data_IF_706566106622
#
_entry.id   IF_706566106622
#
_cell.length_a   1.000
_cell.length_b   1.000
_cell.length_c   1.000
_cell.angle_alpha   90.00
_cell.angle_beta   90.00
_cell.angle_gamma   90.00
#
_symmetry.space_group_name_H-M   'P 1'
#
loop_
_entity.id
_entity.type
_entity.pdbx_description
1 polymer ?
#
# COMPACT_ATOMS: atom_id res chain seq x y z
N UNK A 1 8.90 -23.71 -21.96
CA UNK A 1 7.66 -22.61 -21.95
C UNK A 1 8.40 -21.17 -21.88
N UNK A 2 8.44 -20.41 -23.51
CA UNK A 2 8.86 -19.23 -22.98
C UNK A 2 8.10 -17.98 -22.59
N UNK A 3 8.38 -17.63 -21.43
CA UNK A 3 7.95 -16.19 -20.84
C UNK A 3 7.86 -15.48 -21.57
N UNK A 4 6.84 -14.73 -22.50
CA UNK A 4 6.77 -13.35 -23.21
C UNK A 4 6.71 -12.29 -22.10
N UNK A 5 7.61 -11.54 -21.67
CA UNK A 5 7.86 -11.12 -20.96
C UNK A 5 7.56 -9.27 -21.65
N UNK A 6 6.11 -9.10 -21.12
CA UNK A 6 5.59 -7.37 -21.43
C UNK A 6 6.20 -6.26 -20.79
N UNK A 7 6.79 -5.50 -21.33
CA UNK A 7 6.88 -4.12 -21.11
C UNK A 7 5.56 -3.37 -20.31
N UNK A 8 5.67 -3.24 -18.99
CA UNK A 8 4.67 -2.29 -18.55
C UNK A 8 4.64 -1.11 -18.05
N UNK A 9 4.21 0.37 -18.99
CA UNK A 9 4.56 1.72 -18.85
C UNK A 9 4.44 2.14 -17.07
N UNK A 10 5.29 2.87 -17.03
CA UNK A 10 5.62 3.46 -15.55
C UNK A 10 3.96 3.22 -14.97
N UNK A 11 3.61 3.03 -13.68
CA UNK A 11 2.68 3.82 -13.49
C UNK A 11 2.88 4.93 -12.90
N UNK A 12 1.51 5.74 -13.41
CA UNK A 12 1.87 7.33 -13.10
C UNK A 12 2.09 8.05 -11.48
N UNK A 13 2.27 6.50 -10.86
CA UNK A 13 3.23 7.40 -9.24
C UNK A 13 4.31 6.36 -9.01
N UNK A 14 5.18 7.06 -9.41
CA UNK A 14 6.67 6.39 -8.92
C UNK A 14 6.64 6.07 -7.88
N UNK A 15 6.35 4.29 -7.50
CA UNK A 15 6.57 4.27 -6.18
C UNK A 15 7.74 4.32 -5.60
N UNK A 16 7.76 4.66 -4.50
CA UNK A 16 9.17 4.65 -4.02
C UNK A 16 10.11 3.44 -4.23
N UNK A 17 11.52 3.39 -4.34
CA UNK A 17 12.46 3.01 -4.62
C UNK A 17 12.86 2.55 -3.21
N UNK A 18 13.04 1.38 -2.58
CA UNK A 18 13.14 0.28 -1.34
C UNK A 18 14.59 -0.33 -2.30
N UNK A 19 15.67 0.65 -2.58
CA UNK A 19 16.85 -0.45 -2.85
C UNK A 19 17.83 0.13 -1.75
N UNK A 20 18.79 -0.51 -1.14
CA UNK A 20 19.79 -0.19 -0.27
C UNK A 20 20.00 1.30 -0.71
N UNK A 21 20.02 1.93 -0.04
CA UNK A 21 20.39 3.75 0.02
C UNK A 21 21.63 4.06 0.20
N UNK A 22 22.76 3.87 -0.92
CA UNK A 22 23.31 4.71 -0.88
C UNK A 22 23.29 5.48 -2.35
N UNK A 23 24.45 6.90 -2.65
CA UNK A 23 24.58 7.01 -3.97
C UNK A 23 25.31 6.02 -4.76
N UNK A 24 25.00 5.71 -5.85
CA UNK A 24 25.72 4.36 -6.14
C UNK A 24 27.10 4.76 -6.66
N UNK A 25 28.38 4.62 -5.71
CA UNK A 25 29.81 5.03 -6.20
C UNK A 25 30.18 4.57 -7.42
N UNK A 26 30.55 5.53 -8.12
CA UNK A 26 31.17 4.84 -9.41
C UNK A 26 32.40 4.15 -8.76
N UNK A 27 32.50 2.82 -9.06
CA UNK A 27 33.47 1.97 -9.03
C UNK A 27 34.78 2.54 -10.30
N UNK A 28 35.77 3.09 -9.91
CA UNK A 28 36.82 3.25 -11.20
C UNK A 28 37.10 2.07 -11.76
N UNK A 29 37.37 1.78 -13.10
CA UNK A 29 37.45 0.52 -13.81
C UNK A 29 39.01 -0.02 -13.03
N UNK A 30 39.05 -1.12 -12.69
CA UNK A 30 40.26 -1.23 -12.56
C UNK A 30 40.99 -0.96 -13.34
N UNK A 31 42.77 -0.58 -13.12
CA UNK A 31 43.88 -0.44 -14.37
C UNK A 31 44.22 -2.15 -14.39
N UNK A 32 44.33 -2.36 -15.84
CA UNK A 32 44.61 -3.69 -16.15
C UNK A 32 45.99 -3.64 -15.64
N UNK A 33 46.36 -4.78 -15.08
CA UNK A 33 47.13 -6.21 -15.12
C UNK A 33 48.84 -5.09 -14.59
N UNK A 34 48.68 -5.76 -13.44
CA UNK A 34 50.60 -5.33 -13.11
C UNK A 34 50.79 -6.40 -12.15
N UNK A 35 51.55 -7.61 -12.45
CA UNK A 35 51.88 -8.66 -11.49
C UNK A 35 52.17 -8.51 -10.55
N UNK A 36 52.25 -8.70 -9.43
CA UNK A 36 52.90 -8.27 -8.29
C UNK A 36 52.46 -9.21 -6.88
N UNK A 37 53.46 -10.69 -6.59
CA UNK A 37 52.89 -11.27 -5.63
C UNK A 37 53.53 -10.78 -4.16
N UNK A 38 52.15 -10.49 -3.18
CA UNK A 38 52.56 -10.66 -1.94
C UNK A 38 51.41 -11.24 -0.73
N UNK A 39 52.21 -12.23 -0.20
CA UNK A 39 51.79 -12.50 1.09
C UNK A 39 50.31 -12.42 1.88
N UNK A 40 50.31 -13.97 2.16
CA UNK A 40 48.93 -14.23 3.07
C UNK A 40 49.06 -13.77 4.39
N UNK A 41 48.90 -12.37 4.77
CA UNK A 41 48.91 -12.33 6.55
C UNK A 41 47.07 -13.13 6.97
N UNK A 42 47.20 -13.59 8.04
CA UNK A 42 45.90 -14.14 8.42
C UNK A 42 45.82 -13.04 9.45
N UNK A 43 44.35 -12.61 9.27
CA UNK A 43 43.74 -11.73 10.07
C UNK A 43 42.80 -12.39 11.03
N UNK A 44 42.74 -12.33 11.78
CA UNK A 44 42.94 -12.78 13.18
C UNK A 44 40.85 -12.12 13.52
N UNK A 45 40.66 -13.34 14.14
CA UNK A 45 38.87 -13.71 13.94
C UNK A 45 38.42 -13.31 15.20
N UNK A 46 38.53 -12.18 15.95
CA UNK A 46 37.90 -11.46 17.72
C UNK A 46 37.03 -10.38 17.41
N UNK A 47 35.75 -10.35 16.48
CA UNK A 47 35.12 -9.62 16.99
C UNK A 47 34.04 -9.99 17.65
N UNK A 48 33.20 -9.15 18.35
CA UNK A 48 32.09 -9.71 19.74
C UNK A 48 30.76 -9.97 18.72
N UNK A 49 30.29 -10.98 18.93
CA UNK A 49 28.80 -11.48 18.49
C UNK A 49 27.95 -10.94 19.19
N UNK A 50 27.14 -9.94 18.45
CA UNK A 50 26.20 -9.23 18.76
C UNK A 50 24.81 -10.43 18.70
N UNK A 51 23.99 -10.23 19.56
CA UNK A 51 23.08 -11.29 19.83
C UNK A 51 22.02 -10.28 18.76
N UNK A 52 21.38 -11.61 18.18
CA UNK A 52 20.29 -11.59 17.25
C UNK A 52 18.99 -11.48 18.08
N UNK A 53 18.64 -10.41 17.97
CA UNK A 53 17.09 -10.32 18.93
C UNK A 53 15.88 -10.55 18.22
N UNK A 54 15.56 -11.96 18.53
CA UNK A 54 14.27 -12.44 17.85
C UNK A 54 12.89 -11.72 17.57
N UNK A 55 13.08 -10.84 16.51
CA UNK A 55 11.73 -10.17 16.26
C UNK A 55 10.68 -11.10 15.86
N UNK A 56 9.59 -11.00 16.59
CA UNK A 56 8.09 -11.65 16.12
C UNK A 56 7.82 -11.22 15.21
N UNK A 57 7.38 -11.88 14.11
CA UNK A 57 6.57 -11.20 13.04
C UNK A 57 5.51 -10.85 13.23
N UNK A 58 5.11 -9.69 13.17
CA UNK A 58 4.33 -8.19 12.84
C UNK A 58 3.42 -8.85 12.21
N UNK A 59 2.06 -9.64 12.20
CA UNK A 59 0.75 -10.24 11.82
C UNK A 59 0.17 -9.13 11.81
N UNK A 60 -0.13 -8.48 10.42
CA UNK A 60 -0.91 -7.35 10.77
C UNK A 60 -2.70 -8.25 10.23
N UNK A 61 -3.07 -8.46 11.51
CA UNK A 61 -4.87 -9.00 11.75
C UNK A 61 -5.79 -7.66 11.00
N UNK A 62 -5.95 -7.34 9.64
CA UNK A 62 -6.84 -6.46 9.25
C UNK A 62 -8.55 -7.42 10.21
N UNK A 63 -8.69 -7.17 11.06
CA UNK A 63 -10.04 -7.17 12.30
C UNK A 63 -10.95 -6.44 11.33
N UNK A 64 -11.53 -6.82 9.82
CA UNK A 64 -12.92 -6.15 9.79
C UNK A 64 -14.14 -6.70 10.53
N UNK A 65 -14.09 -5.77 11.60
CA UNK A 65 -15.73 -5.99 12.54
C UNK A 65 -16.68 -5.43 11.51
N UNK A 66 -17.50 -6.62 10.78
CA UNK A 66 -18.76 -6.35 10.38
C UNK A 66 -19.95 -6.34 11.36
N UNK A 67 -20.19 -5.37 11.75
CA UNK A 67 -21.46 -5.37 12.48
C UNK A 67 -23.14 -5.94 12.04
N UNK A 68 -23.06 -6.88 12.16
CA UNK A 68 -24.69 -7.04 11.71
C UNK A 68 -25.68 -6.81 12.91
N UNK A 69 -26.09 -5.90 12.90
CA UNK A 69 -27.41 -5.27 12.82
C UNK A 69 -28.31 -6.25 12.44
N UNK A 70 -28.71 -7.72 13.38
CA UNK A 70 -30.15 -8.32 13.53
C UNK A 70 -31.08 -7.72 14.55
N UNK A 71 -32.35 -7.03 13.97
CA UNK A 71 -33.18 -6.30 14.67
C UNK A 71 -34.52 -7.74 14.74
N UNK A 72 -34.59 -8.16 15.43
CA UNK A 72 -35.56 -9.39 15.55
C UNK A 72 -36.57 -8.99 16.82
N UNK A 73 -37.34 -8.22 16.60
CA UNK A 73 -38.88 -7.97 17.32
C UNK A 73 -39.22 -9.04 17.75
N UNK A 74 -39.33 -9.97 18.57
CA UNK A 74 -40.44 -10.94 18.99
C UNK A 74 -40.37 -10.55 20.58
N UNK A 75 -41.84 -9.76 21.07
CA UNK A 75 -42.02 -9.41 22.15
C UNK A 75 -42.61 -10.81 22.87
N UNK A 76 -42.41 -11.69 23.88
CA UNK A 76 -42.35 -12.65 24.48
C UNK A 76 -42.99 -11.55 25.89
N UNK A 77 -43.86 -11.56 26.41
CA UNK A 77 -44.09 -11.30 27.62
C UNK A 77 -44.86 -12.54 28.49
N UNK A 78 -43.37 -12.66 29.80
CA UNK A 78 -44.13 -13.75 30.20
C UNK A 78 -44.04 -13.35 31.36
N UNK A 79 -45.17 -12.63 32.43
CA UNK A 79 -45.58 -11.99 33.57
C UNK A 79 -46.22 -12.67 34.67
N UNK A 80 -44.81 -13.42 35.72
CA UNK A 80 -45.84 -13.89 36.73
C UNK A 80 -46.47 -13.40 37.40
N UNK A 81 -48.04 -13.84 37.80
CA UNK A 81 -48.50 -13.11 38.97
C UNK A 81 -48.39 -13.72 40.20
N UNK A 82 -47.80 -12.97 41.37
CA UNK A 82 -47.89 -13.31 42.70
C UNK A 82 -48.91 -11.94 43.06
N UNK A 83 -50.46 -12.31 43.39
CA UNK A 83 -51.09 -13.00 44.66
C UNK A 83 -51.40 -11.81 45.45
N UNK A 84 -52.72 -11.71 45.68
CA UNK A 84 -53.65 -10.49 46.67
C UNK A 84 -54.90 -11.40 46.91
N UNK A 85 -55.13 -11.87 48.05
CA UNK A 85 -56.23 -12.51 48.29
C UNK A 85 -57.84 -11.47 48.12
N UNK A 86 -58.66 -12.63 47.93
CA UNK A 86 -60.06 -12.12 48.51
C UNK A 86 -61.15 -10.95 48.28
N UNK A 87 -62.15 -11.80 47.80
CA UNK A 87 -63.59 -11.63 48.33
C UNK A 87 -64.34 -12.09 47.46
N UNK A 88 -65.66 -13.10 47.87
CA UNK A 88 -66.32 -13.44 47.74
C UNK A 88 -67.24 -14.32 46.79
N UNK A 89 -67.70 -15.40 46.79
CA UNK A 89 -68.77 -16.26 46.12
C UNK A 89 -70.27 -15.20 45.51
N UNK A 90 -70.37 -15.23 44.10
CA UNK A 90 -71.52 -14.80 43.97
C UNK A 90 -71.80 -15.99 42.73
N UNK A 91 -72.90 -16.74 42.63
CA UNK A 91 -73.60 -17.94 41.71
C UNK A 91 -73.57 -16.68 40.25
N UNK A 92 -73.39 -17.85 39.19
CA UNK A 92 -73.44 -17.40 37.54
C UNK A 92 -73.10 -18.76 37.04
N UNK A 93 -73.92 -19.00 36.35
CA UNK A 93 -73.84 -20.73 35.58
C UNK A 93 -72.50 -21.40 35.02
N UNK A 94 -72.53 -22.28 35.39
CA UNK A 94 -71.70 -23.70 34.48
C UNK A 94 -71.85 -23.00 32.86
N UNK A 95 -71.36 -22.68 32.13
CA UNK A 95 -71.07 -22.74 30.95
C UNK A 95 -70.38 -24.20 30.09
N UNK A 96 -70.87 -25.19 30.16
CA UNK A 96 -70.36 -26.38 29.21
C UNK A 96 -69.67 -26.09 28.67
N UNK A 97 -67.61 -25.80 28.59
CA UNK A 97 -66.59 -25.50 27.61
C UNK A 97 -66.98 -27.10 26.61
N UNK A 98 -67.31 -27.98 26.79
CA UNK A 98 -67.73 -28.87 25.82
C UNK A 98 -68.64 -28.17 24.66
N UNK A 99 -69.27 -26.96 24.78
CA UNK A 99 -69.63 -26.99 23.26
C UNK A 99 -68.61 -26.27 22.20
N UNK A 100 -67.55 -25.94 23.23
CA UNK A 100 -66.69 -24.97 21.75
C UNK A 100 -65.77 -26.12 21.33
N UNK A 101 -65.68 -27.05 21.62
CA UNK A 101 -64.63 -27.78 21.24
C UNK A 101 -64.93 -28.89 19.95
N UNK A 102 -66.20 -28.89 19.56
CA UNK A 102 -66.64 -29.34 17.96
C UNK A 102 -66.97 -28.57 17.48
N UNK A 103 -66.23 -27.52 16.76
CA UNK A 103 -66.08 -27.00 15.32
C UNK A 103 -64.09 -26.97 15.02
N UNK A 104 -64.02 -28.58 15.29
CA UNK A 104 -63.18 -29.23 14.29
C UNK A 104 -63.54 -28.78 12.86
N UNK A 105 -63.21 -27.13 12.59
CA UNK A 105 -63.13 -27.52 10.96
C UNK A 105 -61.39 -27.91 10.62
N UNK A 106 -62.09 -28.77 9.46
CA UNK A 106 -61.03 -29.45 8.61
C UNK A 106 -60.12 -27.96 8.16
N UNK A 107 -59.33 -27.46 8.29
CA UNK A 107 -58.57 -26.86 8.51
C UNK A 107 -57.39 -27.35 7.16
N UNK A 108 -58.09 -26.37 6.28
CA UNK A 108 -57.00 -27.40 4.56
C UNK A 108 -55.93 -26.47 4.56
N UNK A 109 -54.78 -26.69 5.69
CA UNK A 109 -53.61 -25.61 5.56
C UNK A 109 -52.92 -26.33 4.65
N UNK A 110 -52.35 -25.58 3.16
CA UNK A 110 -51.70 -25.91 2.73
C UNK A 110 -50.56 -25.49 2.42
N UNK A 111 -49.38 -26.16 3.24
CA UNK A 111 -48.16 -25.62 3.20
C UNK A 111 -47.42 -25.91 2.08
N UNK A 112 -47.00 -24.16 1.50
CA UNK A 112 -46.04 -24.66 0.57
C UNK A 112 -44.70 -24.55 0.81
N UNK A 113 -44.42 -25.52 1.24
CA UNK A 113 -42.64 -25.44 0.91
C UNK A 113 -42.29 -25.86 -0.16
N UNK A 114 -40.94 -24.91 -0.46
CA UNK A 114 -39.78 -25.41 -1.68
C UNK A 114 -38.75 -25.17 -1.25
N UNK A 115 -37.85 -26.40 -1.84
CA UNK A 115 -36.45 -26.29 -1.44
C UNK A 115 -36.28 -26.15 -3.05
N UNK A 116 -34.85 -25.40 -3.15
CA UNK A 116 -34.01 -24.75 -4.40
C UNK A 116 -32.19 -25.19 -3.91
N UNK A 117 -31.49 -25.26 -4.80
CA UNK A 117 -30.25 -25.20 -4.50
C UNK A 117 -29.88 -24.35 -5.09
N UNK A 118 -28.89 -23.27 -4.52
CA UNK A 118 -28.21 -22.05 -5.15
C UNK A 118 -26.69 -21.92 -5.04
N UNK A 119 -26.27 -21.44 -6.05
CA UNK A 119 -24.67 -21.57 -6.43
C UNK A 119 -24.50 -20.08 -6.38
N UNK A 120 -23.64 -19.64 -5.41
CA UNK A 120 -23.49 -18.41 -5.35
C UNK A 120 -21.71 -18.30 -5.00
N UNK A 121 -20.82 -17.67 -5.96
CA UNK A 121 -19.71 -17.60 -6.69
C UNK A 121 -19.46 -15.95 -6.33
N UNK A 122 -18.23 -15.85 -5.67
CA UNK A 122 -17.61 -14.71 -5.56
C UNK A 122 -16.22 -14.74 -5.75
N UNK A 123 -15.76 -13.73 -6.48
CA UNK A 123 -14.29 -13.57 -7.03
C UNK A 123 -13.64 -13.16 -5.50
N UNK A 124 -12.28 -13.77 -5.43
CA UNK A 124 -11.29 -13.60 -4.74
C UNK A 124 -10.09 -12.79 -5.42
N UNK A 125 -10.25 -11.41 -5.02
CA UNK A 125 -9.17 -10.54 -5.30
C UNK A 125 -7.34 -11.61 -5.85
N UNK A 126 -6.64 -11.28 -6.83
CA UNK A 126 -4.78 -11.11 -6.29
C UNK A 126 -4.31 -10.31 -5.93
N UNK A 127 -3.42 -10.47 -5.56
CA UNK A 127 -2.27 -9.64 -4.43
C UNK A 127 -1.19 -9.00 -6.00
N UNK A 128 -0.67 -8.15 -5.88
CA UNK A 128 0.30 -7.90 -6.41
C UNK A 128 1.84 -7.78 -5.74
N UNK A 129 2.94 -9.07 -6.25
CA UNK A 129 4.52 -8.61 -5.55
C UNK A 129 5.38 -7.96 -6.36
N UNK A 130 6.43 -7.57 -6.17
CA UNK A 130 7.51 -7.25 -6.46
C UNK A 130 8.86 -7.62 -6.11
N UNK A 131 9.49 -7.95 -7.26
CA UNK A 131 10.65 -8.80 -6.71
C UNK A 131 11.84 -8.09 -7.51
N UNK A 132 12.93 -7.68 -7.16
CA UNK A 132 14.18 -6.74 -7.79
C UNK A 132 15.10 -8.27 -9.16
N UNK A 133 15.35 -7.04 -10.44
CA UNK A 133 16.13 -8.02 -10.92
C UNK A 133 17.20 -6.92 -11.88
N UNK A 134 18.24 -7.48 -10.84
CA UNK A 134 19.69 -6.69 -11.66
C UNK A 134 20.18 -7.35 -13.00
N UNK A 135 19.21 -7.69 -13.71
CA UNK A 135 19.22 -7.55 -15.25
C UNK A 135 18.96 -6.63 -15.66
N UNK A 136 17.74 -6.13 -15.33
CA UNK A 136 16.62 -4.82 -15.78
C UNK A 136 17.14 -3.57 -15.27
N UNK A 137 17.05 -2.54 -16.28
CA UNK A 137 18.10 -0.89 -15.90
C UNK A 137 16.65 -0.42 -14.59
N UNK A 138 17.52 0.72 -13.64
CA UNK A 138 16.67 1.12 -12.99
C UNK A 138 15.60 1.69 -13.21
N UNK A 139 14.46 1.65 -13.20
CA UNK A 139 12.96 2.00 -13.36
C UNK A 139 12.22 1.60 -14.20
N UNK A 140 12.77 0.58 -14.75
CA UNK A 140 12.17 -0.24 -15.65
C UNK A 140 11.08 -1.22 -15.02
N UNK A 141 10.15 -1.82 -15.47
CA UNK A 141 8.97 -2.57 -15.02
C UNK A 141 8.87 -3.79 -15.79
N UNK A 142 8.82 -4.72 -15.22
CA UNK A 142 8.30 -6.15 -15.99
C UNK A 142 7.39 -7.29 -15.67
N UNK A 143 6.77 -7.36 -16.35
CA UNK A 143 5.37 -8.65 -15.70
C UNK A 143 6.23 -9.90 -16.35
N UNK A 144 6.63 -10.62 -15.13
CA UNK A 144 6.76 -11.74 -14.67
C UNK A 144 5.66 -13.11 -14.80
N UNK A 145 5.27 -12.78 -14.12
CA UNK A 145 3.81 -13.51 -14.23
C UNK A 145 2.28 -12.83 -14.13
N UNK A 146 1.34 -13.04 -14.61
CA UNK A 146 0.33 -12.24 -14.73
C UNK A 146 -0.53 -12.75 -13.03
N UNK A 147 -1.54 -11.92 -12.83
CA UNK A 147 -2.30 -12.81 -11.45
C UNK A 147 -3.69 -13.03 -12.38
N UNK A 148 -3.97 -13.76 -11.07
CA UNK A 148 -5.35 -14.46 -11.80
C UNK A 148 -6.24 -14.42 -10.54
N UNK A 149 -7.56 -14.24 -10.58
CA UNK A 149 -8.69 -14.18 -9.45
C UNK A 149 -8.75 -15.94 -9.29
N UNK A 150 -8.93 -15.55 -8.06
CA UNK A 150 -9.34 -16.80 -7.21
C UNK A 150 -11.35 -16.63 -7.40
N UNK A 151 -11.51 -17.57 -6.47
CA UNK A 151 -13.31 -18.15 -6.47
C UNK A 151 -13.63 -18.52 -5.32
N UNK A 152 -14.05 -17.81 -4.69
CA UNK A 152 -15.28 -18.72 -3.17
C UNK A 152 -16.45 -19.35 -4.23
N UNK A 153 -16.70 -20.69 -4.07
CA UNK A 153 -18.37 -21.24 -4.73
C UNK A 153 -18.98 -21.48 -3.44
N UNK A 154 -19.94 -21.22 -3.15
CA UNK A 154 -21.21 -22.35 -1.90
C UNK A 154 -21.87 -22.23 -2.32
N UNK A 155 -22.69 -23.59 -2.34
CA UNK A 155 -23.66 -24.37 -2.70
C UNK A 155 -24.41 -24.38 -1.19
N UNK A 156 -25.75 -23.12 -1.35
CA UNK A 156 -26.53 -23.60 -0.31
C UNK A 156 -28.02 -24.25 -0.73
N UNK A 157 -28.70 -24.72 0.12
CA UNK A 157 -30.21 -25.41 0.20
C UNK A 157 -30.55 -24.12 0.86
N UNK A 158 -31.67 -23.50 -0.30
CA UNK A 158 -32.85 -22.39 0.55
C UNK A 158 -33.98 -22.86 0.51
N UNK A 159 -34.68 -23.16 1.49
CA UNK A 159 -36.20 -23.29 1.72
C UNK A 159 -36.73 -21.89 1.42
N UNK A 160 -38.34 -22.03 1.00
CA UNK A 160 -39.07 -21.02 0.69
C UNK A 160 -40.50 -21.44 0.78
N UNK A 161 -40.90 -20.65 2.24
CA UNK A 161 -42.42 -20.91 3.07
C UNK A 161 -43.02 -19.57 1.94
N UNK A 162 -44.31 -20.37 1.60
CA UNK A 162 -45.34 -18.61 0.88
C UNK A 162 -43.93 -17.57 -0.23
N UNK A 163 -43.21 -18.73 -0.75
CA UNK A 163 -42.21 -18.01 -1.80
C UNK A 163 -41.16 -16.96 -1.35
N UNK A 164 -41.45 -16.59 0.22
CA UNK A 164 -40.32 -15.98 0.88
C UNK A 164 -39.07 -16.99 1.43
N UNK A 165 -37.80 -16.75 1.59
CA UNK A 165 -37.21 -17.26 2.24
C UNK A 165 -37.09 -17.35 3.21
N UNK A 166 -37.09 -18.69 3.75
CA UNK A 166 -37.79 -19.27 5.44
C UNK A 166 -36.11 -19.74 5.81
N UNK A 167 -35.32 -20.05 5.10
CA UNK A 167 -34.08 -20.57 5.51
C UNK A 167 -33.17 -21.03 4.69
N UNK A 168 -31.52 -20.80 4.99
CA UNK A 168 -30.57 -21.31 4.39
C UNK A 168 -29.65 -21.65 4.79
N UNK A 169 -29.01 -23.22 3.96
CA UNK A 169 -28.12 -23.97 4.75
C UNK A 169 -27.26 -24.01 3.61
N UNK A 170 -25.99 -23.78 4.08
CA UNK A 170 -24.38 -24.18 3.55
C UNK A 170 -23.88 -25.70 3.22
N UNK A 171 -24.50 -26.01 1.74
CA UNK A 171 -24.34 -27.67 2.04
C UNK A 171 -22.73 -28.40 1.02
N UNK A 172 -21.90 -26.78 0.69
CA UNK A 172 -20.61 -27.03 -0.06
C UNK A 172 -19.66 -25.91 0.15
N UNK A 173 -18.46 -26.06 -0.13
CA UNK A 173 -17.88 -24.70 0.02
C UNK A 173 -16.66 -24.89 -1.06
N UNK A 174 -16.54 -24.99 -2.07
CA UNK A 174 -14.90 -24.97 -3.00
C UNK A 174 -14.29 -23.80 -3.19
N UNK A 175 -13.13 -23.78 -3.33
CA UNK A 175 -12.33 -22.44 -3.45
C UNK A 175 -11.13 -22.84 -4.21
N UNK A 176 -10.80 -21.81 -5.43
CA UNK A 176 -9.57 -21.59 -6.36
C UNK A 176 -9.16 -20.65 -5.85
N UNK A 177 -7.93 -20.54 -5.29
CA UNK A 177 -6.68 -20.02 -4.44
C UNK A 177 -6.42 -18.54 -5.98
N UNK A 178 -6.44 -17.43 -5.82
CA UNK A 178 -5.70 -16.67 -6.81
C UNK A 178 -4.43 -16.94 -6.57
N UNK A 179 -3.90 -16.26 -7.93
CA UNK A 179 -2.47 -16.49 -7.92
C UNK A 179 -1.95 -15.33 -8.39
N UNK A 180 -0.88 -14.97 -7.28
CA UNK A 180 -0.43 -13.17 -7.03
C UNK A 180 0.10 -12.93 -8.38
N UNK A 181 0.28 -11.65 -9.11
CA UNK A 181 0.36 -10.91 -10.06
C UNK A 181 2.60 -10.55 -10.06
N UNK A 182 3.05 -11.10 -10.34
CA UNK A 182 4.80 -10.78 -10.25
C UNK A 182 5.62 -9.64 -11.05
N UNK A 183 5.69 -8.44 -10.69
CA UNK A 183 6.27 -7.42 -11.01
C UNK A 183 7.77 -7.84 -10.56
N UNK A 184 8.89 -7.58 -11.66
CA UNK A 184 10.07 -7.14 -11.39
C UNK A 184 10.52 -5.97 -11.75
N UNK A 185 11.31 -5.40 -11.10
CA UNK A 185 11.56 -4.18 -10.67
C UNK A 185 13.42 -4.06 -11.27
N UNK A 186 13.69 -2.82 -12.02
CA UNK A 186 14.88 -3.05 -12.15
C UNK A 186 15.50 -2.31 -11.35
N UNK A 187 17.39 -2.93 -10.91
CA UNK A 187 17.89 -2.25 -10.29
C UNK A 187 19.36 -2.54 -10.37
N UNK A 188 19.79 -2.77 -12.26
CA UNK A 188 20.87 -2.20 -12.78
C UNK A 188 20.99 -0.73 -13.16
N UNK A 189 21.90 -0.49 -12.75
CA UNK A 189 22.81 0.72 -12.72
C UNK A 189 23.56 1.39 -14.04
N UNK A 190 23.06 2.14 -14.77
CA UNK A 190 23.73 2.14 -16.66
C UNK A 190 23.72 3.87 -16.35
N UNK A 191 25.27 3.56 -16.34
CA UNK A 191 26.13 4.94 -16.39
C UNK A 191 26.01 5.72 -17.95
N UNK A 192 25.80 7.00 -18.00
CA UNK A 192 25.53 7.66 -18.97
C UNK A 192 26.41 8.17 -19.22
N UNK A 193 26.62 9.36 -20.33
CA UNK A 193 27.43 10.30 -20.21
C UNK A 193 26.41 11.97 -21.44
N UNK A 194 26.43 12.71 -20.64
CA UNK A 194 25.86 13.86 -20.71
C UNK A 194 27.18 15.46 -21.32
N UNK A 195 26.80 15.84 -22.35
CA UNK A 195 27.70 17.05 -22.94
C UNK A 195 26.88 18.18 -21.74
N UNK A 196 27.58 19.00 -21.56
CA UNK A 196 26.83 20.13 -21.19
C UNK A 196 28.53 21.43 -21.20
N UNK A 197 27.72 22.49 -20.98
CA UNK A 197 28.63 23.83 -20.93
C UNK A 197 29.61 24.10 -20.34
N UNK A 198 30.18 23.06 -19.21
CA UNK A 198 31.35 22.99 -18.23
C UNK A 198 31.69 21.55 -18.42
N UNK A 199 31.80 21.07 -19.64
CA UNK A 199 32.07 19.91 -19.93
C UNK A 199 31.27 18.26 -19.80
N UNK A 200 31.49 17.17 -19.77
CA UNK A 200 30.85 16.19 -20.06
C UNK A 200 30.88 15.82 -18.53
N UNK A 201 29.83 15.28 -18.22
CA UNK A 201 28.92 14.69 -17.15
C UNK A 201 28.64 13.04 -16.95
N UNK A 202 28.86 12.51 -16.05
CA UNK A 202 28.32 10.71 -15.98
C UNK A 202 26.67 10.91 -15.39
N UNK A 203 25.87 10.48 -15.60
CA UNK A 203 24.78 10.45 -14.95
C UNK A 203 23.98 8.68 -15.22
N UNK A 204 23.35 8.27 -14.07
CA UNK A 204 23.15 7.61 -13.93
C UNK A 204 21.48 6.88 -14.45
N UNK A 205 20.77 7.79 -14.07
CA UNK A 205 19.01 8.36 -14.08
C UNK A 205 18.59 9.62 -15.12
N UNK A 206 17.97 9.92 -15.37
CA UNK A 206 16.67 10.78 -15.63
C UNK A 206 15.84 11.22 -15.24
N UNK A 207 15.04 12.39 -14.62
CA UNK A 207 14.03 12.12 -13.89
C UNK A 207 13.22 13.93 -14.60
N UNK A 208 11.66 13.47 -14.90
CA UNK A 208 11.07 14.99 -15.74
C UNK A 208 10.50 14.99 -14.14
N UNK A 209 11.06 16.63 -13.93
CA UNK A 209 10.37 16.89 -12.10
C UNK A 209 9.21 18.53 -12.61
N UNK A 210 8.60 18.81 -12.37
CA UNK A 210 8.09 20.53 -12.10
C UNK A 210 9.32 21.10 -11.00
N UNK A 211 9.89 21.94 -11.87
CA UNK A 211 10.85 23.04 -10.74
C UNK A 211 10.58 23.72 -10.57
N UNK A 212 10.56 24.39 -8.94
CA UNK A 212 10.11 25.81 -9.06
C UNK A 212 11.27 26.44 -7.69
N UNK A 213 11.52 27.61 -7.86
CA UNK A 213 12.40 28.37 -7.06
C UNK A 213 12.05 28.95 -5.95
N UNK A 214 12.69 28.66 -4.27
CA UNK A 214 12.64 29.13 -3.13
C UNK A 214 14.08 30.30 -2.46
N UNK A 215 13.51 30.85 -1.76
CA UNK A 215 14.80 30.80 -0.70
C UNK A 215 14.48 31.04 0.86
N UNK A 216 15.62 31.34 2.08
CA UNK A 216 15.38 31.04 3.02
C UNK A 216 14.54 31.67 3.67
N UNK A 217 14.15 32.85 3.40
CA UNK A 217 12.39 33.85 3.83
C UNK A 217 11.60 32.72 3.41
N UNK A 218 11.32 32.34 1.98
CA UNK A 218 10.07 31.51 1.37
C UNK A 218 9.59 30.24 1.91
N UNK A 219 10.83 29.85 2.79
CA UNK A 219 11.15 28.35 3.49
C UNK A 219 9.91 28.55 4.83
N UNK A 220 9.55 29.18 4.83
CA UNK A 220 8.42 29.05 6.15
C UNK A 220 8.97 29.38 7.81
N UNK A 221 10.24 29.85 7.69
CA UNK A 221 10.66 29.97 8.97
C UNK A 221 10.88 31.41 9.41
N UNK A 222 10.57 31.95 9.99
CA UNK A 222 11.51 33.53 10.59
C UNK A 222 12.36 33.93 10.48
N UNK A 223 12.98 35.22 9.80
CA UNK A 223 14.14 35.51 10.43
C UNK A 223 14.48 35.77 11.74
N UNK A 224 15.70 35.24 12.15
CA UNK A 224 16.36 34.93 13.53
C UNK A 224 16.01 33.60 14.24
N UNK A 225 14.91 32.85 13.70
CA UNK A 225 14.85 31.62 14.44
C UNK A 225 16.01 30.50 14.10
N UNK A 226 16.27 29.62 14.77
CA UNK A 226 17.41 28.85 14.70
C UNK A 226 17.22 27.98 13.76
N UNK A 227 16.18 27.44 13.21
CA UNK A 227 16.21 26.94 11.87
C UNK A 227 16.04 27.53 10.28
N UNK A 228 16.71 28.77 10.78
CA UNK A 228 16.08 30.10 9.58
C UNK A 228 17.08 29.61 8.41
N UNK A 229 16.93 29.32 7.23
CA UNK A 229 17.93 29.01 6.20
C UNK A 229 18.50 27.09 6.22
N UNK A 230 18.07 26.54 7.19
CA UNK A 230 18.98 25.60 7.24
C UNK A 230 17.74 24.39 6.89
N UNK A 231 18.57 23.79 6.26
CA UNK A 231 17.76 22.68 5.45
C UNK A 231 17.50 21.43 6.01
N UNK A 232 17.06 20.30 5.66
CA UNK A 232 16.69 18.97 5.98
C UNK A 232 17.77 18.20 6.71
N UNK A 233 18.93 18.35 6.06
CA UNK A 233 20.30 17.75 6.10
C UNK A 233 21.27 18.57 6.91
N UNK A 234 20.41 19.75 7.88
CA UNK A 234 21.04 20.33 8.90
C UNK A 234 22.09 21.34 8.14
N UNK A 235 22.61 21.40 6.87
CA UNK A 235 23.19 22.38 6.42
C UNK A 235 22.75 24.08 6.12
N UNK A 236 23.23 24.62 6.20
CA UNK A 236 22.59 26.08 5.38
C UNK A 236 22.56 25.96 3.72
N UNK A 237 20.99 26.68 3.92
CA UNK A 237 21.18 26.65 2.72
C UNK A 237 21.93 27.37 1.53
N UNK A 238 22.32 27.27 0.39
CA UNK A 238 23.26 28.27 -0.37
C UNK A 238 22.83 27.69 -1.70
N UNK A 239 23.55 27.95 -2.66
CA UNK A 239 23.17 27.92 -4.47
C UNK A 239 23.99 26.83 -4.88
N UNK A 240 22.61 25.45 -5.16
CA UNK A 240 22.88 23.91 -5.47
C UNK A 240 22.22 23.47 -4.35
N UNK A 241 21.50 24.12 -3.46
CA UNK A 241 20.89 23.37 -2.38
C UNK A 241 19.15 23.16 -2.95
N UNK A 242 18.88 21.80 -3.14
CA UNK A 242 18.17 21.19 -3.69
C UNK A 242 16.79 20.61 -2.72
N UNK A 243 15.76 21.23 -2.85
CA UNK A 243 14.77 20.53 -1.45
C UNK A 243 13.83 19.33 -2.73
N UNK A 244 14.03 18.34 -2.56
CA UNK A 244 13.13 17.20 -2.67
C UNK A 244 12.18 16.21 -2.01
N UNK A 245 11.72 15.69 -3.13
CA UNK A 245 10.68 14.53 -1.84
C UNK A 245 12.25 13.53 -2.05
N UNK A 246 12.50 13.09 -0.46
CA UNK A 246 13.21 11.95 -0.62
C UNK A 246 12.64 10.79 -0.62
N UNK A 247 11.24 10.60 -1.05
CA UNK A 247 10.94 9.09 -1.84
C UNK A 247 11.10 8.88 -2.86
N UNK A 248 11.68 9.69 -3.70
CA UNK A 248 11.78 10.11 -5.14
C UNK A 248 13.32 10.08 -5.59
N UNK A 249 14.03 10.93 -4.89
CA UNK A 249 15.21 11.71 -5.32
C UNK A 249 15.83 11.28 -3.45
N UNK A 250 17.08 10.42 -3.46
CA UNK A 250 17.39 10.44 -1.91
C UNK A 250 18.32 11.51 -0.92
N UNK A 251 18.14 12.68 -0.38
CA UNK A 251 19.08 13.00 0.13
C UNK A 251 20.28 12.68 -0.02
N UNK A 252 21.16 13.89 0.04
CA UNK A 252 22.84 13.63 -0.70
C UNK A 252 22.66 13.25 -2.25
N UNK A 253 22.38 12.99 -2.78
CA UNK A 253 21.78 12.74 -4.58
C UNK A 253 22.53 14.16 -5.02
N UNK A 254 23.35 14.20 -5.77
CA UNK A 254 24.07 15.05 -6.80
C UNK A 254 23.25 14.90 -7.95
N UNK A 255 22.95 16.51 -8.50
CA UNK A 255 22.06 16.28 -9.90
C UNK A 255 22.48 17.19 -10.69
N UNK A 256 22.91 17.00 -12.09
CA UNK A 256 22.86 18.24 -12.68
C UNK A 256 20.98 18.73 -13.63
N UNK A 257 21.08 20.32 -13.00
CA UNK A 257 19.39 20.89 -13.59
C UNK A 257 19.63 21.73 -14.66
N UNK A 258 19.79 21.25 -16.01
CA UNK A 258 19.86 22.15 -17.10
C UNK A 258 19.33 23.78 -16.76
N UNK A 259 20.40 24.72 -17.11
CA UNK A 259 19.80 25.88 -16.81
C UNK A 259 20.39 26.59 -15.09
N UNK A 260 20.15 25.40 -13.97
CA UNK A 260 20.33 26.26 -12.85
C UNK A 260 21.85 25.72 -12.39
N UNK A 261 22.45 24.69 -12.87
CA UNK A 261 23.40 24.11 -12.86
C UNK A 261 23.52 22.80 -12.00
N UNK A 262 24.87 22.51 -11.12
CA UNK A 262 24.82 21.65 -10.38
C UNK A 262 24.05 21.61 -8.98
N UNK A 263 23.41 20.74 -8.62
CA UNK A 263 22.79 20.84 -7.39
C UNK A 263 22.93 19.61 -6.60
N UNK A 264 22.65 19.35 -4.81
CA UNK A 264 22.64 18.44 -4.41
C UNK A 264 20.71 18.48 -3.57
N UNK A 265 20.84 17.05 -3.37
CA UNK A 265 18.78 16.99 -2.52
C UNK A 265 19.59 17.07 -1.36
N UNK A 266 19.51 18.39 -0.52
CA UNK A 266 19.77 18.81 0.57
C UNK A 266 18.75 19.26 1.89
N UNK A 267 17.65 19.41 1.06
CA UNK A 267 16.33 20.02 1.61
C UNK A 267 14.71 19.15 1.40
N UNK A 268 14.03 19.17 2.31
CA UNK A 268 12.79 18.87 1.61
C UNK A 268 11.21 19.59 2.16
N UNK A 269 10.66 19.91 1.45
CA UNK A 269 9.05 20.50 1.55
C UNK A 269 8.12 19.92 2.21
N UNK A 270 7.00 20.34 2.70
CA UNK A 270 5.47 19.90 2.86
C UNK A 270 4.99 20.09 1.37
N UNK A 271 5.51 20.80 0.45
CA UNK A 271 4.48 21.29 -0.94
C UNK A 271 5.45 19.90 -2.12
N UNK A 272 6.68 19.77 -1.73
CA UNK A 272 7.21 19.14 -2.52
C UNK A 272 7.44 17.46 -2.42
N UNK A 273 6.43 16.83 -2.79
CA UNK A 273 6.57 15.96 -3.03
C UNK A 273 5.95 15.01 -4.75
N UNK A 274 6.49 13.73 -4.82
CA UNK A 274 6.50 12.81 -5.79
C UNK A 274 7.66 13.75 -6.75
N UNK A 275 7.37 13.97 -8.45
CA UNK A 275 8.28 14.91 -9.30
C UNK A 275 8.34 16.52 -9.24
N UNK A 276 8.30 16.51 -7.96
CA UNK A 276 8.30 18.29 -8.08
C UNK A 276 9.91 18.39 -7.26
N UNK A 277 11.01 19.49 -7.85
CA UNK A 277 11.54 20.20 -7.00
C UNK A 277 11.90 21.18 -6.74
N UNK A 278 12.60 22.21 -5.98
CA UNK A 278 12.33 23.27 -5.28
C UNK A 278 14.03 23.92 -5.80
N UNK A 279 14.35 24.74 -5.98
CA UNK A 279 15.66 25.44 -6.72
C UNK A 279 16.23 26.20 -5.48
N UNK A 280 17.08 26.54 -4.57
CA UNK A 280 17.35 27.27 -4.05
C UNK A 280 18.47 28.33 -4.48
N UNK A 281 17.78 29.83 -4.26
CA UNK A 281 18.73 30.39 -4.40
C UNK A 281 18.65 31.83 -3.92
N UNK A 282 19.98 32.93 -3.78
CA UNK A 282 20.23 33.51 -2.36
C UNK A 282 19.56 34.91 -3.15
N UNK A 283 18.53 35.25 -2.02
CA UNK A 283 17.65 36.79 -2.65
C UNK A 283 16.91 37.31 -3.87
N UNK A 284 16.38 38.14 -3.84
CA UNK A 284 15.62 38.70 -4.81
C UNK A 284 14.69 37.88 -5.52
N UNK A 285 14.35 38.41 -6.17
CA UNK A 285 13.12 37.80 -7.62
C UNK A 285 14.17 36.10 -8.04
N UNK A 286 13.98 35.20 -7.64
CA UNK A 286 14.56 34.17 -8.08
C UNK A 286 15.08 34.21 -9.65
N UNK A 287 15.61 34.25 -10.37
CA UNK A 287 15.87 34.25 -12.15
C UNK A 287 15.53 32.92 -12.92
N UNK A 288 15.02 31.92 -11.74
CA UNK A 288 14.51 30.68 -12.30
C UNK A 288 12.77 30.69 -12.79
N UNK A 289 12.55 30.55 -13.97
CA UNK A 289 10.92 30.67 -13.83
C UNK A 289 10.70 28.75 -14.01
N UNK A 290 9.39 28.69 -12.96
CA UNK A 290 8.57 27.46 -12.31
C UNK A 290 8.47 26.79 -14.28
N UNK A 291 9.09 25.43 -13.94
CA UNK A 291 8.46 24.46 -15.02
C UNK A 291 9.25 23.12 -15.02
N UNK A 292 8.70 22.36 -16.46
CA UNK A 292 9.12 21.13 -16.26
C UNK A 292 10.49 21.10 -16.98
N UNK A 293 11.36 20.03 -16.01
CA UNK A 293 12.83 20.31 -16.67
C UNK A 293 13.28 18.67 -16.36
N UNK A 294 14.02 18.50 -17.30
CA UNK A 294 15.04 17.21 -16.77
C UNK A 294 15.80 17.10 -16.37
N UNK A 295 16.27 16.72 -15.09
CA UNK A 295 17.10 16.45 -14.07
C UNK A 295 18.09 14.87 -14.47
N UNK A 296 19.44 15.27 -14.25
CA UNK A 296 20.16 13.99 -14.66
C UNK A 296 20.86 13.69 -12.84
N UNK A 297 20.82 12.87 -12.55
CA UNK A 297 21.15 12.19 -11.36
C UNK A 297 22.65 12.10 -11.32
N UNK A 298 23.41 12.07 -10.82
CA UNK A 298 25.17 12.11 -10.54
C UNK A 298 25.43 11.05 -9.66
N UNK A 299 26.54 10.82 -9.05
CA UNK A 299 27.59 9.94 -8.31
C UNK A 299 26.93 10.76 -6.89
#
# INVERSE_FOLDING_TARGET
MKIELKEIPPLGHELPLFAPWYPPRRIPASPAGGGGAASSKSFDSSLPRRQAGTGKPVVFSNDYKIAFLFVVLAAFSVFTLQGVEGVEESAAPQSDISTYLMSALPAKTDSFFRTETQTQETTLPYSTAFENSDELEIGTTLLKQEGKAGRLTQVYRVEFYQNQESDRLLLSRGQVEPQTEIILKGTKIIWRELETENGPIAYWRKIKVYATPYTAESAGKPLGSPGFGITATGMRAHFGTVAVDSKVIPLGTKMYIPGYGIGTAEDTGGAIKGNIIDLFYEGGNGWWNSGYVTVYLLD
#
